data_IF_497115052822
#
_entry.id   IF_497115052822
#
_cell.length_a   1.000
_cell.length_b   1.000
_cell.length_c   1.000
_cell.angle_alpha   90.00
_cell.angle_beta   90.00
_cell.angle_gamma   90.00
#
_symmetry.space_group_name_H-M   'P 1'
#
loop_
_entity.id
_entity.type
_entity.pdbx_description
1 polymer ?
#
# COMPACT_ATOMS: atom_id res chain seq x y z
N UNK A 1 -13.33 5.50 14.24
CA UNK A 1 -12.19 4.62 13.64
C UNK A 1 -11.00 5.80 13.28
N UNK A 2 -10.17 5.64 13.96
CA UNK A 2 -8.97 6.52 13.92
C UNK A 2 -7.95 6.06 12.63
N UNK A 3 -7.23 6.63 11.72
CA UNK A 3 -6.35 5.76 10.83
C UNK A 3 -5.16 5.90 11.31
N UNK A 4 -3.98 5.45 11.22
CA UNK A 4 -2.71 5.71 11.74
C UNK A 4 -2.27 6.40 10.40
N UNK A 5 -0.90 6.71 10.50
CA UNK A 5 -0.36 7.58 9.07
C UNK A 5 0.62 6.65 8.09
N UNK A 6 0.54 5.57 8.51
CA UNK A 6 0.86 4.43 7.37
C UNK A 6 -0.36 3.71 6.67
N UNK A 7 -1.55 3.51 7.23
CA UNK A 7 -2.62 3.33 6.78
C UNK A 7 -2.89 4.26 5.74
N UNK A 8 -3.04 5.99 6.01
CA UNK A 8 -2.91 6.54 5.19
C UNK A 8 -2.35 6.60 4.04
N UNK A 9 -0.74 6.77 4.32
CA UNK A 9 0.30 6.50 3.50
C UNK A 9 -0.28 5.75 2.24
N UNK A 10 -0.46 4.44 2.75
CA UNK A 10 -0.86 3.01 1.55
C UNK A 10 -1.91 3.34 1.04
N UNK A 11 -2.90 3.71 1.22
CA UNK A 11 -4.22 3.96 0.60
C UNK A 11 -4.25 5.63 -0.18
N UNK A 12 -3.20 6.43 -0.19
CA UNK A 12 -2.79 7.81 -0.48
C UNK A 12 -1.78 7.13 -1.97
N UNK A 13 -1.21 6.22 -1.62
CA UNK A 13 -0.16 5.66 -2.69
C UNK A 13 -1.34 4.69 -3.90
N UNK A 14 -2.21 3.95 -3.37
CA UNK A 14 -3.03 3.41 -4.17
C UNK A 14 -3.69 4.37 -4.50
N UNK A 15 -4.03 5.21 -4.34
CA UNK A 15 -4.99 6.12 -5.35
C UNK A 15 -4.12 6.67 -5.89
N UNK A 16 -3.41 7.24 -6.15
CA UNK A 16 -2.16 7.75 -7.07
C UNK A 16 -1.84 7.53 -8.27
N UNK A 17 -2.07 6.05 -8.39
CA UNK A 17 -2.19 4.84 -9.30
C UNK A 17 -3.23 4.76 -9.98
N UNK A 18 -3.46 4.76 -11.41
CA UNK A 18 -4.16 4.34 -12.51
C UNK A 18 -4.36 2.99 -12.33
N UNK A 19 -3.26 2.53 -12.08
CA UNK A 19 -2.81 0.87 -12.68
C UNK A 19 -3.23 0.22 -11.48
N UNK A 20 -3.46 -1.74 -11.27
CA UNK A 20 -3.58 -2.13 -10.14
C UNK A 20 -1.52 -2.56 -9.79
N UNK A 21 -1.15 -2.10 -8.36
CA UNK A 21 0.38 -1.64 -8.41
C UNK A 21 0.77 -3.25 -6.99
N UNK A 22 1.31 -3.53 -7.23
CA UNK A 22 2.30 -4.59 -6.26
C UNK A 22 2.13 -4.27 -4.98
N UNK A 23 2.14 -5.19 -4.16
CA UNK A 23 2.46 -4.50 -2.91
C UNK A 23 3.34 -3.84 -2.18
N UNK A 24 4.54 -4.59 -2.59
CA UNK A 24 5.59 -4.23 -2.79
C UNK A 24 5.75 -2.61 -2.98
N UNK A 25 6.07 -2.87 -4.10
CA UNK A 25 5.61 -1.30 -4.62
C UNK A 25 5.23 -0.46 -3.91
N UNK A 26 4.20 -0.01 -2.90
CA UNK A 26 3.29 0.33 -2.53
C UNK A 26 4.17 0.94 -1.10
N UNK A 27 4.50 -0.49 -0.49
CA UNK A 27 5.33 0.02 0.63
C UNK A 27 6.46 0.60 0.37
N UNK A 28 7.19 0.28 -0.53
CA UNK A 28 8.67 0.83 -1.03
C UNK A 28 8.56 2.41 -1.64
N UNK A 29 7.37 2.69 -2.00
CA UNK A 29 7.10 4.30 -1.96
C UNK A 29 7.12 5.07 -0.46
N UNK A 30 6.87 4.27 0.24
CA UNK A 30 6.62 4.89 1.95
C UNK A 30 7.78 4.83 2.54
N UNK A 31 8.70 3.74 2.62
CA UNK A 31 9.79 3.51 2.81
C UNK A 31 10.73 3.01 2.23
N UNK A 32 11.36 3.87 1.03
CA UNK A 32 12.60 3.46 0.19
C UNK A 32 13.45 3.09 0.58
N UNK A 33 14.40 1.86 -0.31
CA UNK A 33 15.38 1.34 0.17
C UNK A 33 16.43 2.11 0.15
N UNK A 34 17.55 1.97 0.94
CA UNK A 34 18.45 2.66 1.85
C UNK A 34 19.54 2.53 0.39
N UNK A 35 20.62 3.46 0.34
CA UNK A 35 21.68 2.96 -0.26
C UNK A 35 22.81 2.44 0.57
N UNK A 36 22.73 3.00 1.84
CA UNK A 36 23.80 2.11 2.60
C UNK A 36 22.89 0.95 3.00
N UNK A 37 24.00 0.02 3.21
CA UNK A 37 24.12 -1.53 3.53
C UNK A 37 23.77 -1.28 5.03
N UNK A 38 24.29 -0.43 5.88
CA UNK A 38 24.66 -0.41 7.51
C UNK A 38 22.98 -0.07 7.82
N UNK A 39 22.08 0.29 6.81
CA UNK A 39 20.75 0.86 6.89
C UNK A 39 19.35 -0.29 6.72
N UNK A 40 20.39 -1.08 6.30
CA UNK A 40 19.16 -2.43 5.38
C UNK A 40 18.56 -3.01 6.59
N UNK A 41 19.02 -3.47 8.11
CA UNK A 41 18.26 -4.21 8.94
C UNK A 41 17.01 -3.15 9.37
N UNK A 42 17.00 -1.94 9.69
CA UNK A 42 16.19 -1.08 10.36
C UNK A 42 14.90 -1.28 8.88
N UNK A 43 15.59 -0.57 7.59
CA UNK A 43 14.63 -0.57 6.56
C UNK A 43 13.72 -1.98 6.16
N UNK A 44 14.43 -3.41 6.21
CA UNK A 44 13.71 -4.31 6.19
C UNK A 44 12.66 -4.86 7.43
N UNK A 45 13.24 -4.11 9.01
CA UNK A 45 12.15 -4.39 10.15
C UNK A 45 10.81 -3.25 9.36
N UNK A 46 11.26 -2.03 9.25
CA UNK A 46 10.17 -1.50 9.07
C UNK A 46 9.17 -1.81 7.55
N UNK A 47 10.08 -2.51 6.66
CA UNK A 47 9.00 -2.67 5.65
C UNK A 47 8.18 -4.04 5.78
N UNK A 48 8.38 -4.80 7.03
CA UNK A 48 7.87 -6.07 7.45
C UNK A 48 6.52 -5.08 8.20
N UNK A 49 6.44 -4.27 8.92
CA UNK A 49 5.58 -3.58 9.98
C UNK A 49 4.66 -2.71 8.82
N UNK A 50 5.00 -2.41 7.48
CA UNK A 50 4.53 -1.76 6.35
C UNK A 50 3.44 -2.88 5.28
N UNK A 51 4.04 -3.98 5.64
CA UNK A 51 3.24 -5.04 5.24
C UNK A 51 2.45 -5.39 5.82
N UNK A 52 2.42 -5.63 7.22
CA UNK A 52 1.34 -5.72 7.97
C UNK A 52 0.28 -5.14 8.00
N UNK A 53 0.72 -3.76 8.09
CA UNK A 53 -0.13 -2.79 7.84
C UNK A 53 -1.10 -2.76 6.38
N UNK A 54 -0.67 -3.23 5.35
CA UNK A 54 -1.26 -3.21 4.32
C UNK A 54 -2.24 -4.34 4.28
N UNK A 55 -1.74 -5.94 5.00
CA UNK A 55 -2.31 -6.74 4.99
C UNK A 55 -3.84 -6.07 6.13
N UNK A 56 -3.33 -5.73 6.58
CA UNK A 56 -4.67 -4.90 7.44
C UNK A 56 -5.80 -4.52 6.65
N UNK A 57 -4.96 -3.56 5.88
CA UNK A 57 -6.11 -2.82 4.97
C UNK A 57 -7.23 -3.66 4.17
N UNK A 58 -6.38 -4.99 3.46
CA UNK A 58 -6.96 -5.68 2.79
C UNK A 58 -7.94 -6.54 3.66
N UNK A 59 -7.32 -7.45 4.53
CA UNK A 59 -8.13 -8.19 5.13
C UNK A 59 -9.75 -6.73 5.81
N UNK A 60 -9.47 -5.82 5.90
CA UNK A 60 -10.33 -4.66 6.01
C UNK A 60 -11.60 -4.28 4.91
N UNK A 61 -11.12 -4.70 3.66
CA UNK A 61 -11.93 -4.59 2.41
C UNK A 61 -11.84 -3.57 1.37
N UNK A 62 -10.80 -2.53 1.98
CA UNK A 62 -10.31 -1.48 1.38
C UNK A 62 -9.66 -1.33 -0.07
N UNK A 63 -8.68 -2.44 0.16
CA UNK A 63 -7.63 -2.84 -0.76
C UNK A 63 -8.15 -4.37 -1.40
N UNK A 64 -8.12 -4.82 -2.53
CA UNK A 64 -8.52 -5.52 -3.13
C UNK A 64 -7.05 -6.45 -4.14
N UNK A 65 -7.26 -7.88 -4.49
CA UNK A 65 -6.11 -7.89 -4.98
C UNK A 65 -6.93 -8.38 -6.71
N UNK A 66 -6.02 -7.74 -7.50
CA UNK A 66 -6.64 -7.92 -9.02
C UNK A 66 -5.92 -8.68 -9.94
N UNK A 67 -6.55 -9.71 -10.45
CA UNK A 67 -5.64 -10.74 -10.93
C UNK A 67 -5.39 -10.30 -12.67
N UNK A 68 -4.54 -9.89 -12.87
CA UNK A 68 -3.90 -9.35 -14.14
C UNK A 68 -4.61 -10.53 -15.55
N UNK A 69 -4.98 -9.40 -16.54
CA UNK A 69 -5.62 -10.68 -17.88
C UNK A 69 -4.45 -11.11 -18.51
N UNK A 70 -3.67 -10.44 -18.47
CA UNK A 70 -1.75 -11.09 -18.96
C UNK A 70 -1.07 -11.49 -18.60
N UNK A 71 -2.07 -12.96 -17.63
CA UNK A 71 -0.95 -13.56 -17.53
C UNK A 71 0.27 -13.51 -16.04
N UNK A 72 0.34 -12.48 -15.90
CA UNK A 72 1.30 -12.04 -14.73
C UNK A 72 0.56 -12.97 -13.26
N UNK A 73 2.08 -13.55 -12.50
CA UNK A 73 1.57 -14.37 -11.50
C UNK A 73 1.73 -13.29 -9.97
N UNK A 74 2.33 -12.13 -10.59
CA UNK A 74 2.14 -11.47 -8.90
C UNK A 74 0.92 -10.83 -8.68
N UNK A 75 0.69 -10.71 -7.06
CA UNK A 75 -0.43 -9.77 -6.61
C UNK A 75 -0.23 -8.57 -7.07
N UNK A 76 -1.66 -8.17 -7.46
CA UNK A 76 -1.71 -6.89 -8.24
C UNK A 76 -2.76 -6.36 -7.17
N UNK A 77 -2.67 -4.67 -6.27
CA UNK A 77 -3.51 -4.11 -5.27
C UNK A 77 -4.46 -3.10 -6.47
N UNK A 78 -5.89 -2.86 -6.11
CA UNK A 78 -6.26 -1.34 -6.08
C UNK A 78 -7.24 -1.30 -4.78
N UNK A 79 -7.57 -0.14 -4.50
CA UNK A 79 -8.44 0.21 -4.00
C UNK A 79 -10.25 -0.39 -4.00
N UNK A 80 -10.94 -0.49 -3.04
CA UNK A 80 -11.80 -0.75 -3.18
C UNK A 80 -12.54 0.46 -3.16
N UNK A 81 -14.17 0.33 -3.58
CA UNK A 81 -14.70 2.05 -3.63
C UNK A 81 -14.91 2.12 -2.15
N UNK A 82 -15.03 1.42 -1.02
CA UNK A 82 -14.28 1.97 0.47
C UNK A 82 -13.27 2.55 0.52
N UNK A 83 -11.93 2.25 0.02
CA UNK A 83 -10.75 2.55 0.22
C UNK A 83 -10.80 4.09 -0.36
N UNK A 84 -11.72 4.21 -1.64
CA UNK A 84 -11.54 5.25 -2.38
C UNK A 84 -12.13 6.48 -1.77
N UNK A 85 -13.42 6.23 -1.04
CA UNK A 85 -13.96 7.22 0.10
C UNK A 85 -13.09 7.60 1.22
N UNK A 86 -12.72 6.80 1.73
CA UNK A 86 -11.86 6.76 3.13
C UNK A 86 -10.59 7.71 2.22
N UNK A 87 -10.13 8.16 1.20
CA UNK A 87 -8.81 8.48 0.57
C UNK A 87 -9.78 10.12 0.26
N UNK A 88 -10.58 9.78 -0.84
CA UNK A 88 -11.36 11.09 -1.03
C UNK A 88 -11.84 12.39 -0.27
N UNK A 89 -12.52 11.75 0.82
CA UNK A 89 -12.67 12.45 2.86
C UNK A 89 -11.48 13.43 2.65
N UNK A 90 -10.77 13.33 2.75
CA UNK A 90 -9.29 13.50 3.38
C UNK A 90 -8.45 14.25 2.12
N UNK A 91 -8.50 14.01 0.82
CA UNK A 91 -7.54 14.62 0.06
C UNK A 91 -8.18 15.71 -0.59
N UNK A 92 -9.61 16.05 -0.65
CA UNK A 92 -10.73 17.21 -0.99
C UNK A 92 -10.93 18.06 0.20
N UNK A 93 -9.46 18.27 1.04
CA UNK A 93 -9.81 19.72 2.51
C UNK A 93 -8.51 20.39 1.63
#
# INVERSE_FOLDING_TARGET
MIWNSDELGLLRVLAMTDEPVGMFDVTTAINPEPRDQKEREAWLARQLELIDTFLGLYRRGLVHEVVPANGHTGDRYALTQEGQEVTGRRLGR
#
